data_IF_840820704779
#
_entry.id   IF_840820704779
#
_cell.length_a   1.000
_cell.length_b   1.000
_cell.length_c   1.000
_cell.angle_alpha   90.00
_cell.angle_beta   90.00
_cell.angle_gamma   90.00
#
_symmetry.space_group_name_H-M   'P 1'
#
loop_
_entity.id
_entity.type
_entity.pdbx_description
1 polymer ?
#
# COMPACT_ATOMS: atom_id res chain seq x y z
N UNK A 1 -71.00 1.12 18.68
CA UNK A 1 -70.45 0.16 19.14
C UNK A 1 -69.38 0.18 18.18
N UNK A 2 -68.07 0.79 18.07
CA UNK A 2 -66.95 0.66 17.63
C UNK A 2 -65.90 -0.85 18.22
N UNK A 3 -66.44 -2.06 17.49
CA UNK A 3 -65.56 -3.42 17.95
C UNK A 3 -64.38 -2.79 17.39
N UNK A 4 -63.41 -3.12 18.40
CA UNK A 4 -62.26 -3.81 18.70
C UNK A 4 -61.66 -4.46 17.40
N UNK A 5 -61.35 -4.09 16.00
CA UNK A 5 -60.91 -4.26 15.07
C UNK A 5 -58.95 -3.85 14.86
N UNK A 6 -58.65 -2.70 16.10
CA UNK A 6 -57.16 -2.86 16.22
C UNK A 6 -56.65 -3.13 17.40
N UNK A 7 -56.92 -4.25 18.08
CA UNK A 7 -56.40 -5.29 19.25
C UNK A 7 -56.08 -6.36 18.49
N UNK A 8 -54.57 -6.18 17.61
CA UNK A 8 -53.94 -7.14 17.17
C UNK A 8 -53.22 -7.90 18.74
N UNK A 9 -53.45 -8.14 19.88
CA UNK A 9 -53.06 -9.01 20.94
C UNK A 9 -52.72 -10.31 20.43
N UNK A 10 -51.52 -10.87 21.32
CA UNK A 10 -51.22 -12.01 21.12
C UNK A 10 -52.01 -13.38 20.98
N UNK A 11 -53.24 -13.53 21.27
CA UNK A 11 -54.40 -14.58 20.81
C UNK A 11 -55.37 -14.13 19.34
N UNK A 12 -55.20 -13.49 18.95
CA UNK A 12 -56.22 -12.58 17.44
C UNK A 12 -55.53 -12.57 16.35
N UNK A 13 -53.91 -12.65 16.17
CA UNK A 13 -53.34 -12.83 15.35
C UNK A 13 -53.53 -13.94 14.28
N UNK A 14 -53.67 -14.23 13.21
CA UNK A 14 -53.29 -15.81 12.70
C UNK A 14 -52.14 -15.97 12.78
N UNK A 15 -51.87 -17.24 13.27
CA UNK A 15 -50.60 -17.57 13.99
C UNK A 15 -50.25 -18.52 12.45
N UNK A 16 -50.02 -18.66 11.61
CA UNK A 16 -49.97 -19.25 10.43
C UNK A 16 -48.61 -19.64 10.57
N UNK A 17 -47.97 -19.81 12.03
CA UNK A 17 -46.59 -20.19 12.13
C UNK A 17 -46.44 -21.16 12.95
N UNK A 18 -47.32 -22.01 13.51
CA UNK A 18 -47.48 -22.81 14.79
C UNK A 18 -47.55 -24.48 14.08
N UNK A 19 -46.50 -24.74 13.52
CA UNK A 19 -45.90 -26.01 13.32
C UNK A 19 -45.05 -26.57 11.87
N UNK A 20 -46.18 -27.11 10.94
CA UNK A 20 -45.47 -27.20 9.93
C UNK A 20 -44.94 -26.28 8.57
N UNK A 21 -45.75 -25.48 9.01
CA UNK A 21 -45.72 -23.69 8.37
C UNK A 21 -44.40 -23.17 8.32
N UNK A 22 -44.07 -23.07 10.07
CA UNK A 22 -42.72 -22.78 9.97
C UNK A 22 -41.37 -23.73 9.52
N UNK A 23 -41.84 -25.46 9.17
CA UNK A 23 -40.95 -25.44 9.05
C UNK A 23 -40.84 -25.84 7.43
N UNK A 24 -41.60 -25.86 6.53
CA UNK A 24 -42.12 -25.66 5.19
C UNK A 24 -41.04 -24.13 5.06
N UNK A 25 -41.10 -22.78 5.80
CA UNK A 25 -40.63 -21.56 5.72
C UNK A 25 -39.01 -22.16 6.06
N UNK A 26 -38.52 -22.65 7.02
CA UNK A 26 -37.31 -23.00 6.90
C UNK A 26 -36.62 -23.84 5.88
N UNK A 27 -37.42 -24.60 5.41
CA UNK A 27 -36.97 -25.56 3.90
C UNK A 27 -36.61 -24.78 2.55
N UNK A 28 -37.29 -23.48 2.44
CA UNK A 28 -37.66 -23.04 1.18
C UNK A 28 -37.49 -21.32 1.53
N UNK A 29 -36.96 -20.66 2.77
CA UNK A 29 -36.76 -19.26 2.75
C UNK A 29 -34.99 -19.13 1.88
N UNK A 30 -34.47 -19.95 1.98
CA UNK A 30 -33.05 -20.08 0.49
C UNK A 30 -33.37 -19.87 -0.72
N UNK A 31 -34.02 -21.08 -0.80
CA UNK A 31 -34.46 -20.50 -2.43
C UNK A 31 -35.56 -19.12 -3.09
N UNK A 32 -36.34 -19.08 -1.85
CA UNK A 32 -36.97 -17.91 -2.24
C UNK A 32 -36.37 -16.76 -2.37
N UNK A 33 -35.32 -16.42 -1.28
CA UNK A 33 -34.28 -15.35 -1.32
C UNK A 33 -33.43 -15.44 -3.33
N UNK A 34 -33.14 -16.59 -3.36
CA UNK A 34 -32.41 -17.09 -4.48
C UNK A 34 -33.58 -16.57 -6.16
N UNK A 35 -34.54 -16.87 -5.90
CA UNK A 35 -35.61 -16.70 -6.82
C UNK A 35 -35.74 -14.74 -6.50
N UNK A 36 -36.25 -14.17 -5.73
CA UNK A 36 -35.47 -12.69 -5.41
C UNK A 36 -34.83 -12.27 -6.03
N UNK A 37 -33.67 -12.79 -6.10
CA UNK A 37 -32.16 -12.14 -6.94
C UNK A 37 -32.06 -12.56 -8.61
N UNK A 38 -33.37 -13.38 -8.99
CA UNK A 38 -33.49 -13.36 -10.21
C UNK A 38 -34.63 -12.72 -10.94
N UNK A 39 -35.66 -11.63 -9.85
CA UNK A 39 -36.46 -11.06 -10.77
C UNK A 39 -35.60 -9.40 -10.45
N UNK A 40 -36.33 -8.24 -11.10
CA UNK A 40 -35.90 -7.16 -11.38
C UNK A 40 -35.50 -6.40 -9.98
N UNK A 41 -36.11 -6.54 -9.07
CA UNK A 41 -35.50 -6.08 -7.81
C UNK A 41 -34.27 -6.33 -7.40
N UNK A 42 -34.13 -7.36 -7.75
CA UNK A 42 -31.85 -7.12 -7.74
C UNK A 42 -31.12 -6.53 -9.07
N UNK A 43 -30.11 -6.55 -8.97
CA UNK A 43 -28.96 -5.57 -9.13
C UNK A 43 -28.11 -6.41 -9.58
N UNK A 44 -27.53 -6.44 -10.28
CA UNK A 44 -26.44 -7.01 -11.10
C UNK A 44 -24.67 -6.20 -10.61
N UNK A 45 -23.92 -6.75 -9.68
CA UNK A 45 -22.89 -6.37 -9.25
C UNK A 45 -21.49 -6.71 -9.49
N UNK A 46 -20.75 -6.39 -9.71
CA UNK A 46 -18.89 -6.90 -9.86
C UNK A 46 -18.71 -6.62 -8.37
N UNK A 47 -18.90 -7.91 -7.48
CA UNK A 47 -17.59 -7.97 -6.12
C UNK A 47 -16.28 -8.16 -6.36
N UNK A 48 -15.45 -7.33 -6.09
CA UNK A 48 -13.87 -7.32 -5.93
C UNK A 48 -14.00 -7.90 -3.97
N UNK A 49 -12.56 -8.55 -4.20
CA UNK A 49 -11.78 -8.94 -2.84
C UNK A 49 -11.35 -7.43 -2.50
N UNK A 50 -10.61 -7.66 -1.34
CA UNK A 50 -9.63 -6.53 -1.05
C UNK A 50 -8.88 -5.24 -1.28
N UNK A 51 -8.63 -5.99 -2.53
CA UNK A 51 -7.21 -5.47 -3.38
C UNK A 51 -7.42 -5.51 -4.79
N UNK A 52 -8.54 -5.78 -4.64
CA UNK A 52 -9.13 -5.46 -6.16
C UNK A 52 -8.68 -6.77 -7.42
N UNK A 53 -7.70 -7.64 -7.18
CA UNK A 53 -7.31 -8.46 -7.81
C UNK A 53 -8.45 -9.51 -8.63
N UNK A 54 -9.13 -9.89 -7.61
CA UNK A 54 -10.20 -10.84 -7.97
C UNK A 54 -11.92 -10.38 -8.38
N UNK A 55 -12.51 -10.28 -9.14
CA UNK A 55 -13.40 -10.21 -9.18
C UNK A 55 -15.02 -11.38 -9.57
N UNK A 56 -15.81 -11.44 -9.35
CA UNK A 56 -16.64 -12.42 -9.50
C UNK A 56 -18.26 -11.37 -9.83
N UNK A 57 -19.27 -11.63 -11.11
CA UNK A 57 -20.46 -10.97 -11.11
C UNK A 57 -20.96 -11.53 -10.18
N UNK A 58 -22.11 -10.70 -8.68
CA UNK A 58 -23.11 -11.52 -7.88
C UNK A 58 -25.06 -10.85 -8.62
N UNK A 59 -25.70 -11.14 -8.03
CA UNK A 59 -26.99 -10.40 -7.86
C UNK A 59 -26.94 -9.73 -6.73
N UNK A 60 -27.54 -8.85 -6.35
CA UNK A 60 -27.76 -8.70 -5.00
C UNK A 60 -29.19 -7.65 -4.83
N UNK A 61 -29.57 -7.41 -3.57
CA UNK A 61 -30.34 -6.47 -3.65
C UNK A 61 -30.30 -5.13 -2.67
N UNK A 62 -29.96 -4.01 -3.39
CA UNK A 62 -29.41 -2.59 -3.15
C UNK A 62 -30.56 -1.51 -2.50
N UNK A 63 -30.47 -1.69 -1.66
CA UNK A 63 -31.54 -0.46 -0.72
C UNK A 63 -30.82 0.63 -0.76
N UNK A 64 -31.45 1.67 -0.03
CA UNK A 64 -31.13 3.51 -0.13
C UNK A 64 -30.35 4.09 -0.89
N UNK A 65 -31.15 3.60 -2.20
CA UNK A 65 -30.64 4.19 -3.63
C UNK A 65 -31.40 5.93 -3.36
N UNK A 66 -32.16 6.10 -2.49
CA UNK A 66 -33.07 7.21 -2.68
C UNK A 66 -32.94 7.94 -0.71
N UNK A 67 -31.86 9.38 -1.25
CA UNK A 67 -32.16 9.60 0.21
C UNK A 67 -31.79 10.80 0.66
N UNK A 68 -32.52 11.34 1.64
CA UNK A 68 -33.02 12.87 1.69
C UNK A 68 -32.03 13.82 2.38
N UNK A 69 -30.83 13.01 2.68
CA UNK A 69 -30.00 13.07 3.06
C UNK A 69 -27.92 13.34 2.73
N UNK A 70 -27.44 14.16 2.35
CA UNK A 70 -26.18 13.88 2.18
C UNK A 70 -25.00 12.94 2.41
N UNK A 71 -25.25 12.67 3.57
CA UNK A 71 -24.26 11.57 4.15
C UNK A 71 -24.93 10.33 4.08
N UNK A 72 -26.16 9.91 4.13
CA UNK A 72 -26.87 8.87 3.64
C UNK A 72 -26.99 8.68 2.59
N UNK A 73 -26.62 9.99 1.32
CA UNK A 73 -26.81 9.13 0.19
C UNK A 73 -25.36 8.92 -0.19
N UNK A 74 -24.49 8.88 0.63
CA UNK A 74 -23.10 8.31 0.23
C UNK A 74 -23.25 6.26 1.04
N UNK A 75 -24.10 5.97 1.93
CA UNK A 75 -24.27 4.98 2.06
C UNK A 75 -25.28 4.01 1.45
N UNK A 76 -25.14 2.81 1.37
CA UNK A 76 -26.02 1.92 0.67
C UNK A 76 -26.07 0.28 1.82
N UNK A 77 -27.63 -0.13 2.09
CA UNK A 77 -27.28 -1.53 2.65
C UNK A 77 -27.69 -2.10 1.26
N UNK A 78 -26.83 -3.32 1.39
CA UNK A 78 -27.09 -4.67 0.30
C UNK A 78 -27.28 -5.96 0.99
N UNK A 79 -27.99 -6.77 0.09
CA UNK A 79 -28.54 -7.81 0.72
C UNK A 79 -28.00 -8.92 -0.22
N UNK A 80 -27.02 -9.62 0.14
CA UNK A 80 -26.66 -10.69 -0.70
C UNK A 80 -26.51 -12.72 0.20
N UNK A 81 -26.36 -13.20 -1.12
CA UNK A 81 -26.96 -14.46 -0.36
C UNK A 81 -25.52 -14.60 0.61
N UNK A 82 -26.01 -15.99 1.71
CA UNK A 82 -25.15 -15.68 2.57
C UNK A 82 -23.61 -16.50 2.40
N UNK A 83 -22.86 -15.65 3.08
CA UNK A 83 -21.48 -16.39 2.70
C UNK A 83 -20.79 -15.82 1.69
N UNK A 84 -21.09 -14.68 0.94
CA UNK A 84 -20.89 -14.08 -0.37
C UNK A 84 -20.07 -13.15 0.24
N UNK A 85 -20.19 -11.93 1.20
CA UNK A 85 -19.65 -10.91 1.25
C UNK A 85 -18.91 -11.10 2.75
N UNK A 86 -17.69 -10.19 2.73
CA UNK A 86 -17.10 -9.82 4.20
C UNK A 86 -16.94 -8.41 3.66
N UNK A 87 -16.71 -7.83 5.28
CA UNK A 87 -16.20 -6.24 5.55
C UNK A 87 -15.13 -6.19 4.80
N UNK A 88 -14.45 -5.14 4.17
CA UNK A 88 -12.85 -5.10 3.67
C UNK A 88 -12.80 -5.20 1.92
N UNK A 89 -14.33 -5.83 1.65
CA UNK A 89 -14.01 -5.98 0.26
C UNK A 89 -14.92 -4.56 -0.57
N UNK A 90 -14.75 -4.86 -1.98
CA UNK A 90 -15.53 -3.93 -2.53
C UNK A 90 -16.66 -4.34 -3.36
N UNK A 91 -17.73 -3.39 -3.92
CA UNK A 91 -18.59 -2.91 -4.73
C UNK A 91 -18.55 -2.61 -5.69
N UNK A 92 -18.37 -2.51 -7.10
CA UNK A 92 -18.40 -2.00 -8.20
C UNK A 92 -20.08 -1.60 -8.58
N UNK A 93 -20.54 -0.61 -8.73
CA UNK A 93 -21.70 -0.31 -8.69
C UNK A 93 -22.52 1.52 -8.92
N UNK A 94 -22.99 1.50 -9.77
CA UNK A 94 -23.29 3.05 -10.69
C UNK A 94 -22.22 3.37 -10.81
N UNK A 95 -21.25 2.76 -11.63
CA UNK A 95 -19.74 3.32 -12.53
C UNK A 95 -18.51 3.95 -10.92
N UNK A 96 -19.11 2.89 -9.66
CA UNK A 96 -18.08 3.67 -8.74
C UNK A 96 -17.75 2.37 -7.97
N UNK A 97 -16.83 2.65 -7.12
CA UNK A 97 -16.50 1.48 -6.30
C UNK A 97 -16.84 2.12 -5.00
N UNK A 98 -17.25 1.11 -4.18
CA UNK A 98 -17.97 1.11 -2.64
C UNK A 98 -17.56 0.23 -1.87
N UNK A 99 -16.41 0.38 -0.17
CA UNK A 99 -16.20 -0.05 0.23
C UNK A 99 -17.38 -0.81 1.11
N UNK A 100 -17.20 -1.93 1.58
CA UNK A 100 -18.15 -2.40 2.80
C UNK A 100 -17.55 -2.55 4.04
N UNK A 101 -18.17 -1.73 4.94
CA UNK A 101 -17.53 -1.02 5.60
C UNK A 101 -18.36 -1.98 6.99
N UNK A 102 -19.99 -1.90 7.00
CA UNK A 102 -20.15 -3.01 8.48
C UNK A 102 -20.07 -4.03 8.51
N UNK A 103 -20.65 -5.02 9.43
CA UNK A 103 -19.93 -6.35 9.94
C UNK A 103 -21.04 -6.76 9.19
N UNK A 104 -21.04 -8.09 8.54
CA UNK A 104 -22.06 -9.06 7.47
C UNK A 104 -22.95 -9.96 8.68
N UNK A 105 -24.15 -9.18 8.51
CA UNK A 105 -25.10 -9.55 9.35
C UNK A 105 -26.00 -10.45 9.05
N UNK A 106 -26.30 -11.80 9.29
CA UNK A 106 -27.50 -12.51 8.80
C UNK A 106 -29.20 -13.07 9.31
N UNK A 107 -29.88 -13.39 8.79
CA UNK A 107 -31.28 -13.02 9.81
C UNK A 107 -31.82 -14.70 9.17
N UNK A 108 -30.87 -15.59 8.74
CA UNK A 108 -31.32 -17.21 8.38
C UNK A 108 -31.28 -17.10 6.58
N UNK A 109 -31.94 -16.23 6.25
CA UNK A 109 -32.39 -15.80 4.78
C UNK A 109 -31.63 -15.16 3.99
N UNK A 110 -30.82 -14.03 4.30
CA UNK A 110 -29.79 -12.82 3.43
C UNK A 110 -28.49 -12.76 4.80
N UNK A 111 -27.77 -12.39 3.56
CA UNK A 111 -26.86 -11.18 4.64
C UNK A 111 -26.71 -10.01 4.01
N UNK A 112 -26.83 -9.09 5.62
CA UNK A 112 -26.88 -7.72 5.41
C UNK A 112 -25.56 -7.27 5.52
N UNK A 113 -25.11 -6.03 4.61
CA UNK A 113 -23.69 -5.41 4.72
C UNK A 113 -24.19 -3.99 4.50
N UNK A 114 -23.08 -2.86 4.93
CA UNK A 114 -23.73 -1.53 5.06
C UNK A 114 -22.24 -1.32 3.78
N UNK A 115 -22.29 -0.41 2.65
CA UNK A 115 -21.29 0.12 2.00
C UNK A 115 -21.24 1.65 2.10
N UNK A 116 -19.93 2.02 1.75
CA UNK A 116 -19.95 3.43 1.65
C UNK A 116 -18.94 3.44 0.45
N UNK A 117 -19.76 4.64 -0.14
CA UNK A 117 -18.95 5.52 -1.53
C UNK A 117 -17.17 5.95 -1.18
N UNK A 118 -16.31 5.24 -2.60
CA UNK A 118 -14.95 5.50 -2.35
C UNK A 118 -15.10 6.65 -3.01
N UNK A 119 -14.20 7.22 -2.94
CA UNK A 119 -14.30 9.18 -3.25
C UNK A 119 -12.80 9.26 -3.72
N UNK A 120 -12.02 8.58 -3.56
CA UNK A 120 -10.48 8.85 -3.83
C UNK A 120 -10.03 7.77 -3.94
N UNK A 121 -8.50 7.59 -4.78
CA UNK A 121 -7.95 6.50 -5.06
C UNK A 121 -6.46 6.77 -4.30
N UNK A 122 -6.24 6.24 -3.28
CA UNK A 122 -4.86 6.53 -2.60
C UNK A 122 -3.92 6.10 -3.23
N UNK A 123 -2.36 6.34 -3.52
CA UNK A 123 -1.59 5.71 -3.96
C UNK A 123 -0.40 6.11 -2.67
N UNK A 124 0.61 5.33 -2.88
CA UNK A 124 1.61 5.09 -1.93
C UNK A 124 2.85 4.36 -1.76
N UNK A 125 3.78 4.72 -1.58
CA UNK A 125 5.11 3.33 -1.55
C UNK A 125 5.21 2.30 -0.61
N UNK A 126 5.53 1.09 -1.13
CA UNK A 126 5.60 0.06 0.08
C UNK A 126 7.07 0.42 0.51
N UNK A 127 7.22 -0.73 1.23
CA UNK A 127 9.06 -0.87 1.68
C UNK A 127 9.93 -1.19 0.42
N UNK A 128 9.06 -2.16 -0.33
CA UNK A 128 10.13 -3.04 -1.06
C UNK A 128 10.13 -1.74 -2.35
N UNK A 129 9.86 -0.60 -2.26
CA UNK A 129 9.72 0.48 -3.64
C UNK A 129 8.06 0.31 -4.53
N UNK A 130 7.54 -0.38 -4.26
CA UNK A 130 6.77 -1.01 -5.25
C UNK A 130 5.19 0.54 -4.87
N UNK A 131 4.70 0.20 -6.09
CA UNK A 131 3.71 1.65 -5.72
C UNK A 131 2.41 0.56 -5.59
N UNK A 132 1.70 1.15 -4.32
CA UNK A 132 0.28 0.57 -4.00
C UNK A 132 -1.03 1.39 -4.27
N UNK A 133 -1.75 0.94 -4.79
CA UNK A 133 -2.98 1.86 -4.82
C UNK A 133 -4.37 1.20 -4.44
N UNK A 134 -5.02 2.17 -3.27
CA UNK A 134 -6.54 1.46 -2.70
C UNK A 134 -7.16 2.43 -3.21
N UNK A 135 -8.54 2.46 -3.21
CA UNK A 135 -9.96 2.79 -2.97
C UNK A 135 -10.58 3.36 -1.71
N UNK A 136 -10.82 4.34 -1.12
CA UNK A 136 -10.65 4.65 0.29
C UNK A 136 -11.94 5.46 0.23
N UNK A 137 -13.00 5.14 1.37
CA UNK A 137 -14.55 6.68 1.36
C UNK A 137 -13.52 7.25 2.23
N UNK A 138 -13.66 8.67 2.36
CA UNK A 138 -13.62 9.82 2.98
C UNK A 138 -14.32 11.02 3.21
N UNK A 139 -14.49 11.19 5.01
CA UNK A 139 -15.20 11.74 5.37
C UNK A 139 -14.42 13.12 6.39
N UNK A 140 -14.52 14.16 5.78
CA UNK A 140 -14.42 15.16 7.17
C UNK A 140 -14.72 15.10 7.96
N UNK A 141 -14.17 15.39 9.33
CA UNK A 141 -14.11 15.58 10.65
C UNK A 141 -14.53 17.26 11.19
N UNK A 142 -14.31 17.80 10.63
CA UNK A 142 -14.51 19.36 10.88
C UNK A 142 -16.15 19.81 10.89
N UNK A 143 -16.55 18.34 10.41
CA UNK A 143 -18.12 18.55 10.66
C UNK A 143 -18.84 19.29 12.12
N UNK A 144 -17.93 18.86 12.97
CA UNK A 144 -18.48 18.63 14.64
C UNK A 144 -17.48 19.88 15.25
N UNK A 145 -15.89 20.53 14.75
CA UNK A 145 -15.25 21.95 15.29
C UNK A 145 -15.42 22.82 15.04
N UNK A 146 -16.77 23.23 15.70
CA UNK A 146 -16.81 24.81 16.33
C UNK A 146 -17.38 24.52 17.87
N UNK A 147 -16.12 25.10 18.33
CA UNK A 147 -16.23 25.48 19.85
C UNK A 147 -15.46 26.12 20.26
N UNK A 148 -15.55 27.67 20.36
CA UNK A 148 -14.71 28.48 20.77
C UNK A 148 -14.16 28.36 22.11
N UNK A 149 -13.08 28.56 22.68
CA UNK A 149 -12.47 27.94 24.26
C UNK A 149 -11.83 29.70 23.87
N UNK A 150 -11.39 30.33 25.33
CA UNK A 150 -11.50 31.86 24.91
C UNK A 150 -9.37 32.05 25.07
N UNK A 151 -9.28 33.17 23.88
CA UNK A 151 -8.08 33.66 24.20
C UNK A 151 -6.82 32.72 23.19
N UNK A 152 -7.14 32.09 22.32
CA UNK A 152 -6.30 31.26 21.69
C UNK A 152 -7.09 31.32 19.96
N UNK A 153 -6.30 32.24 19.21
CA UNK A 153 -7.14 31.72 17.80
C UNK A 153 -6.31 30.63 17.69
N UNK A 154 -6.94 29.13 17.56
CA UNK A 154 -6.11 28.69 16.94
C UNK A 154 -7.16 28.30 15.48
N UNK A 155 -6.54 29.04 15.11
CA UNK A 155 -6.59 28.93 13.42
C UNK A 155 -6.55 27.02 12.82
N UNK A 156 -7.65 26.65 13.31
CA UNK A 156 -8.29 25.01 12.64
C UNK A 156 -8.80 25.16 11.41
N UNK A 157 -7.58 25.44 11.13
CA UNK A 157 -8.04 25.20 9.09
C UNK A 157 -8.09 23.57 9.80
N UNK A 158 -8.89 22.73 9.90
CA UNK A 158 -8.89 21.28 10.07
C UNK A 158 -9.59 21.04 9.26
N UNK A 159 -8.86 20.66 7.82
CA UNK A 159 -9.09 19.97 6.89
C UNK A 159 -8.30 18.37 7.14
N UNK A 160 -9.29 17.78 8.39
CA UNK A 160 -8.48 16.41 8.35
C UNK A 160 -9.99 15.50 7.89
N UNK A 161 -9.12 14.35 7.64
CA UNK A 161 -10.54 13.81 6.70
C UNK A 161 -9.93 12.19 8.00
N UNK A 162 -11.19 11.44 7.86
CA UNK A 162 -11.27 10.05 8.26
C UNK A 162 -11.26 9.10 6.94
N UNK A 163 -10.38 8.01 6.52
CA UNK A 163 -9.68 7.39 6.01
C UNK A 163 -10.59 6.02 6.08
N UNK A 164 -11.18 5.23 5.83
CA UNK A 164 -11.70 4.14 5.78
C UNK A 164 -11.31 3.41 4.47
N UNK A 165 -10.50 1.89 4.99
CA UNK A 165 -10.02 1.10 3.22
C UNK A 165 -9.59 -0.11 4.09
N UNK A 166 -9.73 -1.29 3.13
CA UNK A 166 -9.60 -2.74 3.42
C UNK A 166 -8.43 -2.78 4.75
N UNK A 167 -8.68 -3.89 5.35
CA UNK A 167 -7.79 -4.77 5.76
C UNK A 167 -7.09 -5.39 5.17
N UNK A 168 -5.59 -5.06 4.68
CA UNK A 168 -4.55 -5.83 4.07
C UNK A 168 -3.11 -5.20 4.71
N UNK A 169 -2.47 -6.22 4.48
CA UNK A 169 -1.05 -6.01 4.84
C UNK A 169 -0.25 -4.81 3.94
N UNK A 170 -0.95 -4.23 2.93
CA UNK A 170 -0.49 -3.07 2.87
C UNK A 170 -0.71 -1.76 3.24
N UNK A 171 -2.08 -1.89 3.57
CA UNK A 171 -2.92 -0.72 4.47
C UNK A 171 -2.54 -0.54 5.93
N UNK A 172 -1.74 -1.65 6.40
CA UNK A 172 -1.58 -1.51 7.79
C UNK A 172 -0.21 -1.15 8.02
N UNK A 173 0.88 -1.33 7.02
CA UNK A 173 1.74 -0.17 7.13
C UNK A 173 1.41 0.92 6.25
N UNK A 174 0.30 1.60 6.15
CA UNK A 174 0.36 3.12 5.92
C UNK A 174 0.55 4.11 7.05
N UNK A 175 0.45 3.26 8.08
CA UNK A 175 0.75 4.31 9.45
C UNK A 175 1.92 5.23 9.15
N UNK A 176 1.40 6.27 10.07
CA UNK A 176 2.58 7.94 9.64
C UNK A 176 3.44 7.86 8.37
N UNK A 177 2.70 7.38 7.48
CA UNK A 177 3.57 7.91 5.97
C UNK A 177 2.08 8.99 5.43
N UNK A 178 2.85 9.59 4.21
CA UNK A 178 2.17 11.06 3.84
C UNK A 178 1.67 10.29 2.58
N UNK A 179 0.78 10.66 1.93
CA UNK A 179 -0.16 10.86 0.95
C UNK A 179 -0.50 12.20 0.44
N UNK A 180 -0.90 12.12 -0.92
CA UNK A 180 -1.34 13.09 -2.13
C UNK A 180 -3.09 13.07 -1.52
N UNK A 181 -3.80 13.89 -0.92
CA UNK A 181 -5.01 13.66 -1.35
C UNK A 181 -5.43 15.00 -2.32
N UNK A 182 -5.69 15.04 -3.43
CA UNK A 182 -5.57 16.02 -4.47
C UNK A 182 -6.04 16.07 -5.66
N UNK A 183 -6.92 16.84 -6.25
CA UNK A 183 -8.33 16.36 -7.09
C UNK A 183 -7.34 17.28 -8.92
N UNK A 184 -6.44 17.93 -8.67
CA UNK A 184 -5.79 18.72 -9.01
C UNK A 184 -5.32 17.55 -10.04
N UNK A 185 -5.02 17.48 -11.28
CA UNK A 185 -4.79 16.44 -12.37
C UNK A 185 -2.82 16.99 -12.41
N UNK A 186 -2.61 17.99 -12.84
CA UNK A 186 -1.33 18.47 -12.82
C UNK A 186 -1.01 19.39 -11.50
N UNK A 187 0.23 19.05 -11.29
CA UNK A 187 1.36 19.58 -9.83
C UNK A 187 0.24 19.39 -9.03
N UNK A 188 -0.15 18.31 -8.20
CA UNK A 188 -1.09 18.27 -7.02
C UNK A 188 0.07 18.47 -5.74
N UNK A 189 -0.49 19.47 -4.77
CA UNK A 189 0.12 19.50 -3.66
C UNK A 189 -0.49 19.65 -2.81
N UNK A 190 -1.68 19.16 -2.50
CA UNK A 190 -2.51 19.04 -1.13
C UNK A 190 -2.04 17.15 -0.36
N UNK A 191 -1.02 17.80 0.72
CA UNK A 191 -0.59 16.23 0.99
C UNK A 191 -1.13 16.26 2.53
N UNK A 192 -1.24 14.79 3.34
CA UNK A 192 -2.08 14.49 3.98
C UNK A 192 -0.83 13.58 4.92
N UNK A 193 -0.72 13.46 6.00
CA UNK A 193 -0.17 12.59 7.21
C UNK A 193 -0.98 11.74 7.58
N UNK A 194 -1.38 10.35 7.30
CA UNK A 194 -1.92 9.36 7.89
C UNK A 194 -1.55 9.11 9.34
N UNK A 195 -2.40 9.17 10.22
CA UNK A 195 -2.22 8.77 11.67
C UNK A 195 -3.49 7.33 12.32
N UNK A 196 -3.09 6.59 12.49
CA UNK A 196 -3.73 5.66 12.91
C UNK A 196 -3.78 5.58 14.36
N UNK A 197 -4.94 5.81 15.21
CA UNK A 197 -5.53 5.52 16.61
C UNK A 197 -5.59 4.08 16.86
N UNK A 198 -6.24 2.95 16.14
CA UNK A 198 -6.37 1.82 16.51
C UNK A 198 -6.57 0.89 15.23
N UNK A 199 -6.08 -0.06 15.45
CA UNK A 199 -5.67 -1.05 14.54
C UNK A 199 -6.98 -2.25 14.43
N UNK A 200 -7.58 -2.38 15.83
CA UNK A 200 -8.26 -3.69 16.28
C UNK A 200 -9.83 -2.85 15.93
N UNK A 201 -10.18 -2.15 16.10
CA UNK A 201 -11.54 -1.46 15.57
C UNK A 201 -11.98 -1.82 14.23
N UNK A 202 -12.91 -2.56 14.04
CA UNK A 202 -13.63 -3.00 12.80
C UNK A 202 -12.75 -4.47 12.24
N UNK A 203 -12.26 -4.58 13.36
CA UNK A 203 -11.50 -6.25 13.14
C UNK A 203 -12.70 -6.98 13.11
N UNK A 204 -13.60 -7.90 12.31
CA UNK A 204 -14.61 -8.95 12.73
C UNK A 204 -13.87 -10.64 12.71
N UNK A 205 -12.68 -10.14 12.54
CA UNK A 205 -12.32 -11.89 12.16
C UNK A 205 -12.12 -12.59 10.92
N UNK A 206 -11.44 -13.02 10.49
CA UNK A 206 -11.54 -13.94 9.22
C UNK A 206 -12.22 -14.49 8.55
N UNK A 207 -13.23 -14.84 8.91
CA UNK A 207 -14.53 -15.21 8.83
C UNK A 207 -15.62 -13.82 7.90
N UNK A 208 -15.26 -12.61 8.69
CA UNK A 208 -16.29 -11.66 8.49
C UNK A 208 -15.46 -10.20 7.53
N UNK A 209 -14.20 -10.56 8.03
CA UNK A 209 -13.16 -9.48 6.98
C UNK A 209 -12.93 -8.08 8.39
N UNK A 210 -12.65 -7.26 7.90
CA UNK A 210 -12.20 -5.80 8.39
C UNK A 210 -11.79 -4.60 7.59
N UNK A 211 -12.14 -3.25 8.19
CA UNK A 211 -11.53 -2.44 7.78
C UNK A 211 -10.60 -1.47 8.21
N UNK A 212 -9.78 -0.73 8.08
CA UNK A 212 -8.62 0.57 8.80
C UNK A 212 -9.62 1.62 8.53
N UNK A 213 -9.56 2.20 10.17
CA UNK A 213 -10.24 3.87 9.71
C UNK A 213 -8.90 4.55 10.15
N UNK A 214 -8.60 5.35 9.33
CA UNK A 214 -7.40 6.19 9.50
C UNK A 214 -7.91 7.83 9.73
N UNK A 215 -6.93 8.79 10.20
CA UNK A 215 -6.92 10.01 10.46
C UNK A 215 -6.23 10.62 9.35
N UNK A 216 -6.39 11.53 8.80
CA UNK A 216 -5.44 12.15 7.67
C UNK A 216 -5.64 13.50 8.32
N UNK A 217 -4.21 14.30 8.36
CA UNK A 217 -4.26 15.41 9.34
C UNK A 217 -3.09 15.97 7.91
N UNK A 218 -3.36 17.44 7.76
CA UNK A 218 -3.38 18.30 6.84
C UNK A 218 -1.21 17.96 6.95
N UNK A 219 -0.91 18.43 5.87
CA UNK A 219 0.90 18.85 6.13
C UNK A 219 1.00 19.07 4.81
N UNK A 220 2.61 19.79 4.70
CA UNK A 220 3.01 20.34 3.87
C UNK A 220 4.05 19.42 1.99
N UNK A 221 3.88 19.94 1.62
CA UNK A 221 4.26 19.53 -0.02
C UNK A 221 5.38 19.15 0.56
N UNK A 222 6.25 18.51 -0.52
CA UNK A 222 7.71 18.62 -0.12
C UNK A 222 8.14 18.29 -1.60
N UNK A 223 9.06 19.62 -2.10
CA UNK A 223 9.39 19.44 -3.49
C UNK A 223 10.60 18.55 -3.62
N UNK A 224 10.84 18.45 -2.79
CA UNK A 224 12.38 17.54 -2.73
C UNK A 224 12.36 16.01 -3.13
N UNK A 225 11.32 15.38 -2.14
CA UNK A 225 10.81 13.78 -2.08
C UNK A 225 9.23 13.36 -2.44
N UNK A 226 8.57 14.46 -2.42
CA UNK A 226 7.07 14.14 -3.08
C UNK A 226 7.20 13.68 -4.58
N UNK A 227 6.93 12.75 -4.97
CA UNK A 227 6.57 12.90 -6.37
C UNK A 227 5.22 13.19 -6.88
N UNK A 228 5.21 14.26 -7.91
CA UNK A 228 3.53 14.50 -8.15
C UNK A 228 3.24 13.73 -9.58
N UNK A 229 4.02 13.34 -10.33
CA UNK A 229 3.72 12.79 -11.52
C UNK A 229 2.83 11.07 -11.15
N UNK A 230 3.88 10.62 -9.88
CA UNK A 230 3.38 9.28 -9.73
C UNK A 230 2.09 9.33 -8.40
N UNK A 231 2.41 10.30 -7.78
CA UNK A 231 1.08 11.11 -6.85
C UNK A 231 1.89 10.35 -5.48
N UNK A 232 3.46 10.42 -5.34
CA UNK A 232 3.23 9.36 -3.98
C UNK A 232 4.66 10.04 -3.20
N UNK A 233 4.32 10.45 -2.10
CA UNK A 233 4.76 11.22 -1.05
C UNK A 233 6.40 10.47 -0.70
N UNK A 234 7.29 11.25 -0.18
CA UNK A 234 8.42 10.82 0.16
C UNK A 234 9.05 9.33 -0.81
N UNK A 235 8.93 9.40 -2.24
CA UNK A 235 8.90 8.46 -3.24
C UNK A 235 10.89 8.45 -3.24
N UNK A 236 10.94 7.19 -3.20
CA UNK A 236 12.26 6.39 -3.21
C UNK A 236 12.79 5.78 -4.22
N UNK A 237 13.07 6.34 -5.09
CA UNK A 237 13.81 5.19 -6.31
C UNK A 237 14.40 4.12 -5.99
N UNK A 238 14.05 3.35 -5.88
CA UNK A 238 14.58 2.08 -5.55
C UNK A 238 15.68 1.68 -6.49
N UNK A 239 15.18 1.73 -7.83
CA UNK A 239 16.09 1.40 -8.71
C UNK A 239 17.13 2.46 -9.85
N UNK A 240 16.72 3.75 -8.99
CA UNK A 240 17.61 4.55 -9.11
C UNK A 240 18.80 4.70 -8.09
N UNK A 241 19.55 2.86 -8.04
CA UNK A 241 21.08 3.05 -7.77
C UNK A 241 21.88 2.54 -9.18
N UNK A 242 21.33 3.20 -10.32
CA UNK A 242 22.00 3.68 -11.40
C UNK A 242 21.96 5.46 -11.59
N UNK A 243 22.93 5.78 -10.60
CA UNK A 243 23.57 7.02 -11.42
C UNK A 243 24.46 6.22 -12.77
N UNK A 244 23.70 6.89 -13.96
CA UNK A 244 24.05 7.07 -15.38
C UNK A 244 25.38 6.45 -15.89
N UNK A 245 25.84 5.54 -15.55
CA UNK A 245 27.20 4.71 -15.67
C UNK A 245 28.00 5.79 -16.67
N UNK A 246 27.18 6.45 -17.77
CA UNK A 246 27.56 7.29 -18.57
C UNK A 246 27.76 8.91 -18.31
N UNK A 247 27.51 9.15 -17.12
CA UNK A 247 27.91 10.40 -16.29
C UNK A 247 29.37 10.41 -14.80
N UNK A 248 29.66 9.01 -14.58
CA UNK A 248 30.12 8.47 -13.59
C UNK A 248 32.06 8.38 -14.19
N UNK A 249 33.18 8.51 -13.12
CA UNK A 249 34.38 8.61 -13.63
C UNK A 249 34.52 8.05 -12.62
N UNK A 250 35.17 6.71 -12.87
CA UNK A 250 35.54 6.10 -11.32
C UNK A 250 37.12 5.62 -11.73
N UNK A 251 37.93 5.98 -10.83
CA UNK A 251 39.22 5.67 -10.68
C UNK A 251 39.66 4.76 -9.64
N UNK A 252 40.59 3.92 -9.86
CA UNK A 252 41.63 3.31 -8.42
C UNK A 252 42.59 3.61 -8.39
N UNK A 253 42.83 4.18 -6.93
CA UNK A 253 43.90 4.53 -6.91
C UNK A 253 44.80 3.21 -5.92
N UNK A 254 45.63 3.62 -6.02
CA UNK A 254 47.38 2.69 -5.61
C UNK A 254 47.97 2.74 -6.74
N UNK A 255 49.06 1.82 -6.17
CA UNK A 255 50.79 1.23 -6.91
C UNK A 255 50.40 0.45 -7.77
N UNK A 256 51.05 0.65 -9.12
CA UNK A 256 50.98 -0.07 -10.31
C UNK A 256 52.11 -1.42 -10.05
N UNK A 257 52.66 -1.33 -9.00
CA UNK A 257 53.55 -2.42 -8.70
C UNK A 257 53.47 -2.97 -7.24
N UNK A 258 53.21 -3.79 -7.40
CA UNK A 258 53.24 -5.19 -5.82
C UNK A 258 54.38 -5.74 -5.06
N UNK A 259 55.62 -5.38 -4.75
CA UNK A 259 56.06 -6.50 -3.93
C UNK A 259 55.95 -7.29 -3.08
N UNK A 260 56.30 -8.33 -3.51
CA UNK A 260 56.45 -9.93 -2.78
C UNK A 260 56.57 -9.56 -1.20
N UNK A 261 55.81 -10.00 -0.44
CA UNK A 261 55.92 -10.00 1.31
C UNK A 261 55.41 -8.56 1.35
N UNK A 262 54.52 -8.10 0.58
CA UNK A 262 54.41 -6.51 1.40
C UNK A 262 53.18 -6.01 0.81
N UNK A 263 52.15 -6.01 1.83
CA UNK A 263 50.49 -5.71 1.11
C UNK A 263 50.75 -4.48 0.97
N UNK A 264 49.80 -3.91 -0.01
CA UNK A 264 48.96 -3.01 -0.56
C UNK A 264 47.62 -2.83 -0.78
N UNK A 265 47.15 -1.69 -0.20
CA UNK A 265 46.05 -1.45 -0.11
C UNK A 265 45.88 -0.35 -1.57
N UNK A 266 44.59 -0.31 -2.62
CA UNK A 266 44.18 0.27 -2.93
C UNK A 266 42.41 0.43 -2.98
N UNK A 267 42.51 2.21 -3.42
CA UNK A 267 40.96 2.75 -2.77
C UNK A 267 40.28 3.09 -4.24
N UNK A 268 38.70 3.13 -4.30
CA UNK A 268 38.36 3.69 -5.50
C UNK A 268 37.68 5.19 -5.22
N UNK A 269 37.55 5.96 -5.96
CA UNK A 269 36.56 6.98 -5.87
C UNK A 269 35.56 7.07 -7.09
N UNK A 270 34.51 7.37 -7.33
CA UNK A 270 33.48 8.07 -7.86
C UNK A 270 33.19 9.71 -7.86
N UNK A 271 33.59 9.81 -9.16
CA UNK A 271 32.92 11.54 -9.21
C UNK A 271 32.50 11.63 -10.34
N UNK A 272 31.38 12.74 -10.50
CA UNK A 272 30.47 13.42 -11.62
C UNK A 272 31.36 13.83 -12.35
N UNK A 273 31.06 13.90 -14.12
CA UNK A 273 31.77 14.91 -15.11
C UNK A 273 32.54 15.85 -14.32
N UNK A 274 31.72 17.00 -13.17
CA UNK A 274 32.39 17.80 -12.90
C UNK A 274 33.37 17.82 -11.84
N UNK A 275 33.60 17.04 -11.72
CA UNK A 275 34.47 16.57 -10.43
C UNK A 275 34.29 16.50 -8.38
N UNK A 276 32.61 16.24 -8.88
CA UNK A 276 32.07 16.40 -7.46
C UNK A 276 32.30 14.99 -6.82
N UNK A 277 31.99 14.63 -5.70
CA UNK A 277 32.06 13.51 -5.09
C UNK A 277 30.97 13.00 -5.36
N UNK A 278 30.70 11.59 -5.62
CA UNK A 278 29.23 10.54 -5.39
C UNK A 278 29.67 9.80 -4.27
N UNK A 279 28.74 10.13 -3.41
CA UNK A 279 28.31 9.12 -2.29
C UNK A 279 27.66 8.22 -2.04
N UNK A 280 27.53 6.90 -1.47
CA UNK A 280 26.12 6.04 -1.40
C UNK A 280 25.95 5.09 -2.77
N UNK A 281 27.45 4.90 -3.53
CA UNK A 281 27.20 3.47 -4.72
C UNK A 281 27.60 2.59 -4.18
N UNK A 282 26.65 1.58 -4.66
CA UNK A 282 26.79 0.41 -4.38
C UNK A 282 28.16 -0.28 -5.58
N UNK A 283 29.05 -0.98 -4.84
CA UNK A 283 29.52 -1.73 -6.14
C UNK A 283 30.86 -2.90 -5.05
N UNK A 284 31.33 -3.93 -5.68
CA UNK A 284 32.18 -4.92 -5.76
C UNK A 284 33.57 -4.44 -6.19
N UNK A 285 35.03 -5.37 -4.97
CA UNK A 285 35.54 -5.43 -5.79
C UNK A 285 35.91 -6.74 -6.60
N UNK A 286 36.67 -7.14 -7.53
CA UNK A 286 36.84 -8.54 -8.58
C UNK A 286 38.19 -8.25 -8.49
N UNK A 287 38.79 -9.81 -8.21
CA UNK A 287 40.38 -9.83 -8.73
C UNK A 287 40.45 -10.11 -9.51
N UNK A 288 41.00 -10.66 -10.68
CA UNK A 288 41.42 -11.35 -12.12
C UNK A 288 42.43 -11.82 -12.30
N UNK A 289 43.30 -12.84 -11.96
CA UNK A 289 44.48 -13.50 -11.44
C UNK A 289 44.19 -14.95 -12.35
N UNK A 290 45.50 -15.57 -12.74
CA UNK A 290 45.72 -16.59 -13.01
C UNK A 290 45.98 -17.58 -11.96
N UNK A 291 46.37 -17.13 -11.26
CA UNK A 291 47.04 -17.40 -9.61
C UNK A 291 46.63 -16.75 -8.44
N UNK A 292 46.81 -17.52 -7.31
CA UNK A 292 46.18 -16.69 -6.22
C UNK A 292 46.59 -15.81 -5.65
N UNK A 293 45.69 -14.99 -5.27
CA UNK A 293 46.39 -13.57 -4.51
C UNK A 293 45.03 -13.00 -3.29
N UNK A 294 46.06 -12.96 -2.05
CA UNK A 294 45.21 -12.98 -0.67
C UNK A 294 45.10 -11.57 -1.05
N UNK A 295 43.45 -11.44 -0.63
CA UNK A 295 43.00 -10.44 -0.66
C UNK A 295 42.18 -9.79 0.47
N UNK A 296 42.06 -9.09 1.07
CA UNK A 296 40.60 -8.17 2.21
C UNK A 296 39.90 -6.67 1.82
N UNK A 297 38.86 -7.02 1.76
CA UNK A 297 38.32 -5.94 1.47
C UNK A 297 37.05 -5.15 2.70
N UNK A 298 37.70 -3.73 2.63
CA UNK A 298 37.18 -2.76 3.89
C UNK A 298 36.56 -1.67 3.16
N UNK A 299 35.44 -1.33 3.59
CA UNK A 299 34.65 -0.53 3.11
C UNK A 299 35.02 0.14 1.70
N UNK A 300 35.84 1.54 1.09
CA UNK A 300 35.96 1.66 -0.50
C UNK A 300 37.37 1.05 -0.58
N UNK A 301 38.16 0.40 -0.03
CA UNK A 301 39.23 -0.41 -0.09
C UNK A 301 39.52 -1.45 -0.49
N UNK A 302 40.60 -2.14 -1.23
CA UNK A 302 40.97 -3.68 -1.01
C UNK A 302 42.85 -3.81 -1.00
N UNK A 303 42.63 -4.66 0.40
CA UNK A 303 44.04 -5.02 0.27
C UNK A 303 44.74 -6.13 0.06
N UNK A 304 45.94 -6.33 -1.09
CA UNK A 304 46.00 -7.23 -1.52
C UNK A 304 47.57 -7.43 -1.58
N UNK A 305 47.95 -8.89 -1.26
CA UNK A 305 49.34 -9.42 -0.95
C UNK A 305 49.42 -10.94 -1.59
N UNK A 306 50.66 -10.94 -2.17
CA UNK A 306 50.77 -12.35 -2.34
C UNK A 306 52.92 -12.30 -2.18
N UNK A 307 52.83 -13.75 -1.58
CA UNK A 307 54.04 -14.65 -0.60
C UNK A 307 54.72 -15.41 -1.55
N UNK A 308 54.47 -15.65 -2.92
CA UNK A 308 55.14 -16.67 -3.58
C UNK A 308 56.16 -15.73 -4.67
N UNK A 309 57.01 -16.04 -4.79
CA UNK A 309 58.63 -15.26 -5.40
C UNK A 309 58.61 -15.53 -6.70
N UNK A 310 58.08 -16.81 -6.98
CA UNK A 310 57.88 -17.36 -8.42
C UNK A 310 57.05 -16.76 -9.31
N UNK A 311 56.27 -16.20 -8.69
CA UNK A 311 55.54 -14.96 -9.34
C UNK A 311 55.69 -13.45 -9.93
N UNK A 312 57.17 -13.10 -9.75
CA UNK A 312 58.04 -12.16 -9.55
C UNK A 312 57.94 -11.78 -11.38
N UNK A 313 57.62 -10.92 -11.57
CA UNK A 313 57.12 -10.44 -13.46
C UNK A 313 55.61 -10.84 -14.33
N UNK A 314 55.09 -11.59 -13.18
CA UNK A 314 53.32 -11.71 -13.26
C UNK A 314 52.61 -10.49 -13.15
N UNK A 315 51.45 -10.56 -13.96
CA UNK A 315 50.53 -9.09 -13.83
C UNK A 315 49.19 -9.98 -12.81
N UNK A 316 48.39 -9.37 -12.69
CA UNK A 316 47.12 -9.55 -12.21
C UNK A 316 46.19 -8.20 -12.46
N UNK A 317 44.96 -8.11 -12.32
CA UNK A 317 44.39 -7.17 -12.63
C UNK A 317 42.75 -7.17 -11.61
N UNK A 318 42.98 -5.90 -10.69
CA UNK A 318 41.55 -5.03 -10.04
C UNK A 318 40.64 -4.68 -10.63
N UNK A 319 39.43 -5.19 -10.39
CA UNK A 319 38.19 -4.40 -10.89
C UNK A 319 37.29 -4.04 -10.41
N UNK A 320 36.67 -2.46 -10.86
CA UNK A 320 35.28 -2.47 -9.63
C UNK A 320 33.99 -3.02 -10.66
N UNK A 321 33.18 -3.11 -9.68
CA UNK A 321 32.20 -3.54 -10.62
C UNK A 321 30.80 -2.74 -10.14
N UNK A 322 29.89 -2.38 -10.94
CA UNK A 322 28.66 -1.91 -10.76
C UNK A 322 27.85 -2.62 -11.15
N UNK A 323 26.89 -3.04 -10.78
CA UNK A 323 25.62 -3.90 -10.86
C UNK A 323 26.14 -5.30 -11.43
N UNK A 324 27.07 -5.59 -11.13
CA UNK A 324 27.77 -6.68 -11.62
C UNK A 324 28.50 -6.45 -12.96
N UNK A 325 28.71 -5.30 -13.51
CA UNK A 325 29.95 -5.19 -14.59
C UNK A 325 30.75 -4.33 -14.34
N UNK A 326 31.79 -4.65 -14.89
CA UNK A 326 33.43 -4.16 -14.73
C UNK A 326 33.29 -2.51 -15.41
N UNK A 327 33.45 -1.26 -14.02
CA UNK A 327 33.02 -0.34 -14.67
C UNK A 327 34.66 0.29 -15.11
N UNK A 328 35.83 -0.30 -14.18
CA UNK A 328 37.14 0.23 -14.25
C UNK A 328 38.05 -1.10 -13.67
N UNK A 329 39.61 -1.30 -14.37
CA UNK A 329 40.25 -2.21 -14.24
C UNK A 329 41.70 -1.51 -14.07
N UNK A 330 42.70 -1.80 -13.37
CA UNK A 330 43.71 -1.58 -12.61
C UNK A 330 44.74 -2.88 -12.68
N UNK A 331 45.77 -2.88 -13.98
CA UNK A 331 46.90 -4.04 -13.64
C UNK A 331 47.98 -3.69 -12.88
N UNK A 332 48.32 -4.71 -11.95
CA UNK A 332 49.28 -4.82 -11.07
C UNK A 332 50.37 -5.97 -11.71
N UNK A 333 51.85 -5.04 -11.39
CA UNK A 333 52.72 -5.94 -11.75
C UNK A 333 53.43 -6.36 -10.35
N UNK A 334 53.87 -7.71 -10.23
CA UNK A 334 54.57 -8.21 -9.61
C UNK A 334 56.39 -7.76 -9.88
N UNK A 335 56.79 -7.05 -8.49
CA UNK A 335 57.91 -6.94 -8.75
C UNK A 335 58.63 -7.98 -7.50
N UNK A 336 60.43 -8.00 -7.90
CA UNK A 336 61.60 -8.47 -6.42
C UNK A 336 61.38 -7.16 -5.69
N UNK A 337 61.77 -7.71 -4.18
CA UNK A 337 62.20 -6.88 -3.68
C UNK A 337 63.78 -6.19 -3.80
N UNK A 338 63.86 -4.63 -3.73
CA UNK A 338 65.21 -3.94 -4.14
C UNK A 338 65.61 -3.57 -2.66
#
# INVERSE_FOLDING_TARGET
MAQEWYLMSSPTRPNSLGGFENDSFNDFKDDAFDEALMTDIATTVTLYNYDLSQSVETRCIVQGNISDSQDKSAMRTVLFKRGTIKTGMYVYFENRYWLVDGYPGNNGVFEKVTMVLCQYKLRWQNAAGEIIERWCNETSTSKYGVGEDGNSVLLLSSNTFLLKMPDDKETLELDGKRVFIDKHKTNPTKVFRITKTDDTLYDFGKEHGGIFSFIADKTEFNPTTDNQELRVCDYKDIHKTTTSINEMVVSIIGKERLQVGYPRTYSVTFTDKQGNAIDDISFAWNVLSDFDVEQSVKDNSITVNIQDDDLVGQSFSIQVLVNGSVITSKEISIVEDF
#
